data_IF_404749799372
#
_entry.id   IF_404749799372
#
_cell.length_a   1.000
_cell.length_b   1.000
_cell.length_c   1.000
_cell.angle_alpha   90.00
_cell.angle_beta   90.00
_cell.angle_gamma   90.00
#
_symmetry.space_group_name_H-M   'P 1'
#
loop_
_entity.id
_entity.type
_entity.pdbx_description
1 polymer ?
#
# COMPACT_ATOMS: atom_id res chain seq x y z
N UNK A 1 51.41 -2.07 -8.95
CA UNK A 1 49.76 -2.33 -8.84
C UNK A 1 48.95 -3.10 -8.33
N UNK A 2 47.91 -2.49 -7.33
CA UNK A 2 47.08 -3.36 -6.38
C UNK A 2 45.99 -4.04 -7.29
N UNK A 3 46.26 -5.37 -6.88
CA UNK A 3 45.15 -6.42 -7.47
C UNK A 3 44.00 -5.86 -7.02
N UNK A 4 43.07 -5.13 -7.57
CA UNK A 4 41.50 -4.73 -7.55
C UNK A 4 41.36 -6.55 -7.26
N UNK A 5 40.54 -6.44 -6.33
CA UNK A 5 39.74 -7.34 -5.39
C UNK A 5 38.33 -7.26 -6.06
N UNK A 6 38.07 -8.06 -7.09
CA UNK A 6 36.61 -8.40 -7.56
C UNK A 6 35.33 -8.76 -6.60
N UNK A 7 34.68 -8.79 -6.92
CA UNK A 7 33.24 -8.81 -5.89
C UNK A 7 32.12 -9.10 -6.73
N UNK A 8 31.24 -9.93 -6.19
CA UNK A 8 30.13 -10.57 -6.83
C UNK A 8 28.85 -9.96 -5.91
N UNK A 9 28.02 -9.71 -6.71
CA UNK A 9 26.64 -8.74 -6.09
C UNK A 9 25.75 -9.58 -6.63
N UNK A 10 24.49 -10.02 -5.55
CA UNK A 10 23.36 -11.19 -6.11
C UNK A 10 22.53 -9.87 -6.88
N UNK A 11 22.08 -10.47 -7.92
CA UNK A 11 21.00 -9.43 -8.26
C UNK A 11 19.15 -9.11 -7.84
N UNK A 12 19.33 -10.72 -6.51
CA UNK A 12 17.89 -11.04 -6.09
C UNK A 12 18.10 -10.08 -4.71
N UNK A 13 18.79 -10.08 -3.93
CA UNK A 13 19.00 -9.82 -3.06
C UNK A 13 20.23 -8.73 -2.33
N UNK A 14 21.27 -8.34 -3.27
CA UNK A 14 21.62 -7.47 -2.96
C UNK A 14 23.19 -7.77 -2.17
N UNK A 15 23.00 -8.91 -1.62
CA UNK A 15 24.11 -10.19 -0.74
C UNK A 15 25.57 -10.12 -1.66
N UNK A 16 26.94 -9.87 -1.02
CA UNK A 16 27.96 -9.85 -1.74
C UNK A 16 28.76 -11.11 -1.13
N UNK A 17 29.49 -11.95 -2.37
CA UNK A 17 30.23 -12.79 -2.12
C UNK A 17 31.75 -12.41 -2.95
N UNK A 18 32.76 -12.98 -1.81
CA UNK A 18 34.34 -12.65 -2.56
C UNK A 18 34.56 -13.26 -3.78
N UNK A 19 33.52 -14.20 -4.01
CA UNK A 19 33.97 -15.36 -5.33
C UNK A 19 32.58 -15.59 -5.96
N UNK A 20 32.12 -15.72 -7.42
CA UNK A 20 31.39 -15.97 -8.04
C UNK A 20 30.97 -17.62 -7.65
N UNK A 21 30.02 -17.76 -7.31
CA UNK A 21 28.90 -19.17 -6.91
C UNK A 21 27.61 -19.19 -7.69
N UNK A 22 27.38 -20.65 -7.93
CA UNK A 22 26.36 -20.76 -9.00
C UNK A 22 25.09 -20.14 -7.86
N UNK A 23 24.81 -20.24 -6.23
CA UNK A 23 23.73 -19.64 -5.66
C UNK A 23 24.40 -18.72 -4.97
N UNK A 24 23.58 -18.07 -4.28
CA UNK A 24 23.83 -16.79 -3.78
C UNK A 24 23.83 -17.10 -2.22
N UNK A 25 24.88 -16.82 -1.70
CA UNK A 25 24.82 -17.46 0.28
C UNK A 25 24.00 -16.86 0.94
N UNK A 26 23.66 -15.64 0.54
CA UNK A 26 22.27 -14.98 1.39
C UNK A 26 21.08 -15.45 0.85
N UNK A 27 20.76 -15.34 -0.12
CA UNK A 27 19.16 -15.20 -0.06
C UNK A 27 19.02 -17.06 -1.10
N UNK A 28 19.79 -17.47 -1.51
CA UNK A 28 20.07 -19.01 -2.07
C UNK A 28 19.33 -19.03 -3.70
N UNK A 29 19.58 -17.47 -4.16
CA UNK A 29 18.97 -17.40 -5.47
C UNK A 29 19.85 -17.99 -6.76
N UNK A 30 19.61 -18.66 -7.91
CA UNK A 30 20.43 -18.98 -8.65
C UNK A 30 20.89 -18.42 -9.70
N UNK A 31 22.57 -18.15 -10.02
CA UNK A 31 22.50 -17.64 -11.21
C UNK A 31 22.55 -16.07 -10.94
N UNK A 32 22.48 -15.34 -10.05
CA UNK A 32 22.29 -14.09 -9.42
C UNK A 32 23.39 -13.36 -9.04
N UNK A 33 24.27 -13.73 -9.06
CA UNK A 33 25.71 -13.42 -8.91
C UNK A 33 26.21 -12.68 -9.94
N UNK A 34 26.09 -11.47 -9.82
CA UNK A 34 27.16 -10.46 -10.88
C UNK A 34 28.50 -9.82 -10.59
N UNK A 35 29.70 -9.52 -11.26
CA UNK A 35 30.98 -9.16 -10.75
C UNK A 35 30.57 -8.00 -10.70
N UNK A 36 31.20 -7.21 -9.31
CA UNK A 36 30.95 -5.49 -9.13
C UNK A 36 32.74 -5.33 -8.51
N UNK A 37 32.84 -4.14 -8.83
CA UNK A 37 34.40 -3.56 -8.18
C UNK A 37 34.37 -3.60 -6.07
N UNK A 38 35.14 -3.86 -6.03
CA UNK A 38 35.32 -3.30 -4.56
C UNK A 38 35.13 -2.17 -4.11
N UNK A 39 34.23 -1.78 -2.70
CA UNK A 39 34.30 -0.12 -2.40
C UNK A 39 35.38 -0.02 -2.42
N UNK A 40 35.98 0.92 -3.09
CA UNK A 40 36.87 1.37 -2.56
C UNK A 40 36.83 2.38 -1.27
N UNK A 41 37.31 1.95 -0.44
CA UNK A 41 37.54 2.93 0.79
C UNK A 41 37.77 4.61 0.66
N UNK A 42 36.90 5.71 0.35
CA UNK A 42 37.31 7.00 0.77
C UNK A 42 36.29 6.93 1.90
N UNK A 43 37.08 7.59 3.33
CA UNK A 43 36.52 7.44 4.50
C UNK A 43 34.78 8.32 4.64
N UNK A 44 34.65 9.01 3.72
CA UNK A 44 33.58 9.65 3.70
C UNK A 44 32.46 8.89 2.95
N UNK A 45 32.12 7.60 2.72
CA UNK A 45 31.07 6.49 2.84
C UNK A 45 30.63 5.76 3.63
N UNK A 46 31.32 5.98 4.87
CA UNK A 46 30.68 5.78 6.13
C UNK A 46 30.25 6.42 7.39
N UNK A 47 29.94 7.81 7.09
CA UNK A 47 29.15 8.60 7.45
C UNK A 47 28.42 8.23 7.79
N UNK A 48 27.84 7.74 8.92
CA UNK A 48 26.27 7.75 9.41
C UNK A 48 25.04 8.26 9.09
N UNK A 49 23.86 7.74 8.35
CA UNK A 49 22.91 8.69 8.29
C UNK A 49 22.23 10.03 9.40
N UNK A 50 22.85 9.64 10.06
CA UNK A 50 22.74 10.65 11.38
C UNK A 50 24.06 11.63 11.43
N UNK A 51 23.88 12.99 11.61
CA UNK A 51 25.08 13.33 11.92
C UNK A 51 25.73 13.20 13.27
N UNK A 52 26.61 13.27 13.71
CA UNK A 52 27.23 12.86 14.75
C UNK A 52 26.97 13.97 16.14
N UNK A 53 25.76 13.99 16.12
CA UNK A 53 25.80 14.89 17.71
C UNK A 53 26.15 14.02 19.13
N UNK A 54 26.66 14.68 19.95
CA UNK A 54 27.07 14.56 21.17
C UNK A 54 26.03 13.46 21.84
N UNK A 55 26.32 12.76 22.43
CA UNK A 55 25.26 12.14 23.56
C UNK A 55 24.33 12.95 23.99
N UNK A 56 23.24 12.59 24.03
CA UNK A 56 21.67 13.82 24.35
C UNK A 56 20.87 12.77 25.20
N UNK A 57 20.64 12.96 26.55
CA UNK A 57 19.43 12.39 27.59
C UNK A 57 17.95 12.01 26.54
N UNK A 58 17.48 10.54 26.38
CA UNK A 58 16.21 11.20 25.73
C UNK A 58 15.17 12.31 26.21
N UNK A 59 15.31 12.74 27.15
CA UNK A 59 14.70 13.53 28.28
C UNK A 59 14.73 15.49 27.90
N UNK A 60 16.36 15.21 27.43
CA UNK A 60 16.61 16.77 26.71
C UNK A 60 16.44 16.68 25.32
N UNK A 61 15.61 15.64 24.64
CA UNK A 61 14.93 16.13 23.03
C UNK A 61 13.79 16.16 23.50
N UNK A 62 13.77 17.47 22.63
CA UNK A 62 12.49 17.80 22.38
C UNK A 62 11.52 17.24 21.29
N UNK A 63 10.91 16.57 22.13
CA UNK A 63 9.52 15.51 20.89
C UNK A 63 8.44 16.64 20.62
N UNK A 64 8.91 17.87 19.83
CA UNK A 64 8.36 18.61 18.72
C UNK A 64 7.52 17.67 18.09
N UNK A 65 6.72 17.89 17.60
CA UNK A 65 6.07 17.31 16.66
C UNK A 65 6.66 17.82 15.29
N UNK A 66 7.32 17.06 14.42
CA UNK A 66 7.72 17.13 13.36
C UNK A 66 7.08 17.80 12.02
N UNK A 67 7.52 19.10 11.86
CA UNK A 67 6.92 20.13 10.69
C UNK A 67 6.20 19.09 9.92
N UNK A 68 4.86 18.92 9.12
CA UNK A 68 4.59 18.40 7.60
C UNK A 68 4.47 19.73 6.76
N UNK A 69 4.78 19.46 5.78
CA UNK A 69 4.79 19.53 4.50
C UNK A 69 3.13 19.36 3.98
N UNK A 70 1.74 19.89 3.73
CA UNK A 70 1.08 19.04 2.75
C UNK A 70 1.45 18.91 1.84
N UNK A 71 0.55 18.00 0.53
CA UNK A 71 0.87 17.60 -0.84
C UNK A 71 -0.37 18.94 -1.40
N UNK A 72 -0.97 19.12 -0.71
CA UNK A 72 -2.17 19.58 -1.30
C UNK A 72 -3.35 18.44 -1.66
N UNK A 73 -3.10 17.35 -1.81
CA UNK A 73 -3.95 16.32 -2.41
C UNK A 73 -3.91 15.12 -0.57
N UNK A 74 -5.25 15.40 -0.36
CA UNK A 74 -5.64 14.68 1.12
C UNK A 74 -5.12 13.48 1.31
N UNK A 75 -5.64 12.76 0.03
CA UNK A 75 -5.51 11.38 0.13
C UNK A 75 -4.22 10.39 0.14
N UNK A 76 -2.92 11.80 -0.70
CA UNK A 76 -1.63 11.43 -0.51
C UNK A 76 -1.12 11.89 0.63
N UNK A 77 -1.95 13.20 1.27
CA UNK A 77 -1.11 13.13 3.13
C UNK A 77 -1.60 12.46 3.75
N UNK A 78 -2.89 11.63 3.49
CA UNK A 78 -3.15 10.45 4.50
C UNK A 78 -1.97 9.63 4.57
N UNK A 79 -1.59 8.73 3.58
CA UNK A 79 -0.52 7.51 3.67
C UNK A 79 0.40 8.45 3.95
N UNK A 80 0.96 9.38 3.40
CA UNK A 80 2.06 9.70 4.49
C UNK A 80 1.87 10.00 5.40
N UNK A 81 0.87 9.87 6.63
CA UNK A 81 0.46 9.89 7.78
C UNK A 81 0.25 11.42 7.91
N UNK A 82 0.05 12.52 7.67
CA UNK A 82 -0.55 13.53 7.30
C UNK A 82 0.14 14.46 6.70
N UNK A 83 1.26 14.00 5.70
CA UNK A 83 2.12 14.98 4.81
C UNK A 83 3.66 14.79 4.99
N UNK A 84 4.40 15.31 3.83
CA UNK A 84 5.83 15.18 4.19
C UNK A 84 6.53 15.49 5.13
N UNK A 85 7.67 14.89 5.78
CA UNK A 85 8.62 15.34 6.99
C UNK A 85 10.17 15.93 6.50
N UNK A 86 10.17 17.04 6.53
CA UNK A 86 11.81 17.46 6.33
C UNK A 86 12.54 16.46 6.15
N UNK A 87 13.73 16.05 5.48
CA UNK A 87 14.77 14.86 5.32
C UNK A 87 14.40 13.73 5.56
N UNK A 88 12.67 13.48 5.33
CA UNK A 88 12.21 12.19 5.23
C UNK A 88 12.34 11.86 3.56
N UNK A 89 12.72 10.63 3.26
CA UNK A 89 12.68 9.80 2.02
C UNK A 89 11.79 9.01 1.98
N UNK A 90 10.85 9.25 0.94
CA UNK A 90 9.78 8.55 0.55
C UNK A 90 9.94 7.54 -0.66
N UNK A 91 9.63 6.30 -0.63
CA UNK A 91 9.46 5.19 -2.07
C UNK A 91 8.37 5.01 -2.53
N UNK A 92 7.62 5.54 -3.79
CA UNK A 92 6.48 5.11 -4.42
C UNK A 92 6.99 3.98 -5.59
N UNK A 93 6.72 3.37 -4.78
CA UNK A 93 6.45 1.80 -5.79
C UNK A 93 5.36 1.44 -6.64
N UNK A 94 4.92 0.65 -7.59
CA UNK A 94 3.88 0.35 -8.36
C UNK A 94 4.39 0.02 -10.02
N UNK A 95 3.55 -0.88 -10.90
CA UNK A 95 3.94 -1.14 -12.11
C UNK A 95 3.25 0.48 -13.03
N UNK A 96 4.40 0.05 -14.19
CA UNK A 96 4.50 1.33 -15.24
C UNK A 96 2.92 1.84 -15.49
N UNK A 97 2.82 3.22 -15.63
CA UNK A 97 1.61 3.44 -16.38
C UNK A 97 0.42 3.43 -15.02
N UNK A 98 0.85 2.93 -14.25
CA UNK A 98 -0.14 2.97 -12.90
C UNK A 98 -0.55 4.47 -12.09
N UNK A 99 -0.09 5.43 -12.71
CA UNK A 99 0.05 6.68 -12.83
C UNK A 99 0.32 7.35 -11.87
N UNK A 100 2.13 6.49 -10.94
CA UNK A 100 3.06 7.33 -10.16
C UNK A 100 3.53 8.61 -10.74
N UNK A 101 4.29 8.84 -11.40
CA UNK A 101 4.51 10.34 -12.41
C UNK A 101 3.49 11.18 -11.98
N UNK A 102 2.11 11.07 -12.16
CA UNK A 102 1.39 12.07 -12.43
C UNK A 102 0.74 12.42 -10.96
N UNK A 103 0.83 11.57 -10.04
CA UNK A 103 0.33 11.82 -8.52
C UNK A 103 1.13 12.95 -8.11
N UNK A 104 2.58 12.51 -8.59
CA UNK A 104 4.19 13.42 -7.75
C UNK A 104 3.54 14.79 -8.61
N UNK A 105 3.40 14.89 -10.16
CA UNK A 105 3.55 16.11 -10.49
C UNK A 105 2.89 17.05 -10.11
N UNK A 106 1.23 16.54 -9.73
CA UNK A 106 0.01 16.83 -8.82
C UNK A 106 0.66 17.52 -7.83
N UNK A 107 0.52 16.66 -7.11
CA UNK A 107 1.12 17.13 -5.66
C UNK A 107 2.41 18.49 -5.83
N UNK A 108 3.77 18.08 -6.69
CA UNK A 108 4.37 19.10 -6.54
C UNK A 108 3.75 20.46 -7.14
N UNK A 109 2.70 20.21 -8.15
CA UNK A 109 2.01 21.93 -8.54
C UNK A 109 1.52 22.34 -7.52
N UNK A 110 0.67 21.70 -6.44
CA UNK A 110 0.03 22.14 -5.39
C UNK A 110 0.87 22.88 -4.32
N UNK A 111 2.02 22.02 -4.13
CA UNK A 111 3.03 22.92 -2.99
C UNK A 111 3.65 23.96 -3.83
N UNK A 112 3.65 24.04 -5.20
CA UNK A 112 4.40 25.11 -5.53
C UNK A 112 3.99 26.19 -5.95
N UNK A 113 2.74 26.15 -6.17
CA UNK A 113 1.00 27.09 -6.33
C UNK A 113 1.29 27.96 -5.14
N UNK A 114 1.65 26.92 -3.64
CA UNK A 114 1.29 27.78 -2.39
C UNK A 114 2.78 28.30 -2.24
N UNK A 115 3.85 28.74 -2.89
CA UNK A 115 5.10 29.40 -2.62
C UNK A 115 6.17 28.37 -2.34
N UNK A 116 6.01 26.99 -2.28
CA UNK A 116 7.42 26.20 -1.98
C UNK A 116 8.18 25.87 -3.04
N UNK A 117 9.19 26.07 -2.72
CA UNK A 117 10.47 25.58 -3.60
C UNK A 117 10.53 24.07 -3.92
N UNK A 118 10.39 23.81 -4.93
CA UNK A 118 9.73 22.02 -4.94
C UNK A 118 10.77 21.81 -6.27
N UNK A 119 11.46 21.09 -6.90
CA UNK A 119 12.23 20.17 -7.83
C UNK A 119 11.87 19.03 -8.52
N UNK A 120 11.43 18.61 -9.47
CA UNK A 120 10.79 17.42 -10.32
C UNK A 120 11.96 16.88 -10.94
N UNK A 121 13.08 16.21 -10.70
CA UNK A 121 13.85 15.37 -11.95
C UNK A 121 13.62 14.19 -12.32
N UNK A 122 13.77 14.17 -13.64
CA UNK A 122 13.09 12.84 -14.60
C UNK A 122 14.34 12.70 -15.49
N UNK A 123 14.53 11.06 -15.29
CA UNK A 123 15.72 10.51 -15.98
C UNK A 123 15.03 9.53 -17.09
N UNK A 124 13.56 9.64 -17.16
CA UNK A 124 12.85 8.65 -17.97
C UNK A 124 12.02 9.44 -18.95
N UNK A 125 12.15 10.84 -18.77
CA UNK A 125 10.69 11.99 -19.87
C UNK A 125 11.81 13.52 -20.03
N UNK A 126 12.07 13.92 -21.24
CA UNK A 126 12.77 15.05 -21.65
C UNK A 126 11.76 16.37 -20.72
N UNK A 127 12.06 17.07 -20.90
CA UNK A 127 11.46 18.64 -19.77
C UNK A 127 9.91 18.70 -20.51
N UNK A 128 10.04 18.62 -22.11
CA UNK A 128 8.91 18.84 -22.83
C UNK A 128 8.10 17.69 -22.42
N UNK A 129 8.29 16.20 -22.70
CA UNK A 129 6.96 15.33 -21.99
C UNK A 129 6.66 15.70 -21.09
N UNK A 130 7.17 16.28 -19.94
CA UNK A 130 6.55 16.72 -18.62
C UNK A 130 6.08 18.08 -19.05
N UNK A 131 6.07 18.89 -19.51
CA UNK A 131 4.93 19.61 -19.69
C UNK A 131 3.60 19.58 -20.55
N UNK A 132 4.08 18.64 -21.76
CA UNK A 132 3.21 17.94 -22.10
C UNK A 132 1.76 17.28 -21.47
N UNK A 133 2.97 16.35 -20.67
CA UNK A 133 1.54 15.10 -19.48
C UNK A 133 0.92 16.57 -18.73
N UNK A 134 1.69 17.60 -17.87
CA UNK A 134 0.84 18.77 -17.51
C UNK A 134 -0.58 19.83 -18.16
N UNK A 135 -0.01 19.87 -19.28
CA UNK A 135 -0.59 20.35 -19.86
C UNK A 135 -1.91 19.43 -20.32
N UNK A 136 -1.75 18.18 -20.46
CA UNK A 136 -3.05 17.25 -20.65
C UNK A 136 -3.66 17.01 -19.89
N UNK A 137 -3.51 17.09 -18.01
CA UNK A 137 -4.00 17.16 -17.34
C UNK A 137 -4.25 18.66 -16.77
N UNK A 138 -3.66 19.39 -17.77
CA UNK A 138 -4.81 21.06 -16.79
C UNK A 138 -4.09 21.42 -15.63
N UNK A 139 -2.84 21.05 -15.51
CA UNK A 139 -1.60 21.64 -14.09
C UNK A 139 -1.51 23.32 -14.75
N UNK A 140 -1.94 24.01 -14.00
CA UNK A 140 -0.95 25.37 -13.42
C UNK A 140 0.02 25.85 -12.62
N UNK A 141 1.21 25.22 -13.18
CA UNK A 141 2.41 24.83 -12.29
C UNK A 141 3.83 26.31 -12.70
N UNK A 142 3.44 27.41 -12.96
CA UNK A 142 4.44 28.07 -13.68
C UNK A 142 5.89 28.36 -13.02
N UNK A 143 5.72 27.68 -11.63
CA UNK A 143 7.11 27.92 -10.97
C UNK A 143 7.35 26.98 -10.67
N UNK A 144 6.66 25.33 -11.14
CA UNK A 144 7.42 24.68 -11.07
C UNK A 144 8.79 24.25 -11.75
N UNK A 145 9.60 23.94 -10.91
CA UNK A 145 11.40 23.47 -11.74
C UNK A 145 11.29 22.09 -12.32
N UNK A 146 11.96 21.75 -13.49
CA UNK A 146 11.98 20.93 -13.93
C UNK A 146 13.53 20.56 -14.75
N UNK A 147 13.73 19.34 -13.91
CA UNK A 147 15.46 18.94 -14.71
C UNK A 147 15.59 17.93 -14.98
N UNK A 148 15.84 17.87 -16.05
CA UNK A 148 16.02 16.10 -16.90
C UNK A 148 17.82 15.61 -16.52
N UNK A 149 17.91 15.27 -15.56
CA UNK A 149 19.43 14.68 -15.30
C UNK A 149 19.18 12.86 -14.75
N UNK A 150 20.23 12.68 -14.80
CA UNK A 150 20.59 11.26 -14.41
C UNK A 150 21.80 10.68 -13.93
N UNK A 151 22.74 11.57 -14.03
CA UNK A 151 23.87 11.28 -12.74
C UNK A 151 24.00 12.36 -11.79
N UNK A 152 24.14 11.27 -10.76
CA UNK A 152 23.33 11.40 -8.99
C UNK A 152 24.63 12.45 -8.78
N UNK A 153 25.91 12.76 -9.09
CA UNK A 153 26.37 13.42 -8.32
C UNK A 153 26.09 14.95 -8.92
N UNK A 154 25.83 15.08 -9.95
CA UNK A 154 24.77 16.92 -10.94
C UNK A 154 23.91 16.83 -10.03
N UNK A 155 22.80 15.81 -9.82
CA UNK A 155 21.74 16.06 -9.09
C UNK A 155 21.96 16.41 -7.53
N UNK A 156 22.73 15.66 -6.65
CA UNK A 156 22.94 16.29 -5.50
C UNK A 156 23.83 17.96 -5.47
N UNK A 157 24.68 18.43 -6.34
CA UNK A 157 25.63 19.44 -6.87
C UNK A 157 23.99 20.26 -6.83
N UNK A 158 22.86 20.14 -7.76
CA UNK A 158 21.82 20.67 -7.87
C UNK A 158 21.03 21.39 -6.60
N UNK A 159 20.93 20.21 -5.95
CA UNK A 159 20.52 19.90 -4.40
C UNK A 159 20.69 21.03 -4.02
N UNK A 160 22.18 20.72 -3.49
CA UNK A 160 22.86 21.87 -2.48
C UNK A 160 23.09 23.42 -2.95
N UNK A 161 22.30 23.66 -4.00
CA UNK A 161 22.53 25.13 -4.76
C UNK A 161 21.14 25.57 -4.72
N UNK A 162 20.36 24.95 -5.27
CA UNK A 162 18.93 25.34 -5.49
C UNK A 162 18.20 25.29 -4.13
N UNK A 163 18.48 24.31 -3.21
CA UNK A 163 17.45 23.61 -2.03
C UNK A 163 16.26 23.34 -1.71
N UNK A 164 15.66 22.73 -2.83
CA UNK A 164 14.83 22.56 -2.70
C UNK A 164 13.99 22.14 -1.22
N UNK A 165 12.26 22.34 -1.19
CA UNK A 165 12.35 21.60 0.29
C UNK A 165 11.70 20.42 -0.13
N UNK A 166 11.37 19.95 -1.24
CA UNK A 166 10.69 18.71 -1.93
C UNK A 166 11.59 18.56 -3.17
N UNK A 167 12.06 17.24 -3.24
CA UNK A 167 12.69 16.72 -4.67
C UNK A 167 11.90 15.44 -4.65
N UNK A 168 11.72 15.43 -6.19
CA UNK A 168 10.95 14.16 -6.89
C UNK A 168 12.26 14.07 -7.80
N UNK A 169 12.18 11.99 -7.43
CA UNK A 169 13.47 11.78 -8.63
C UNK A 169 12.58 10.62 -9.87
N UNK A 170 12.57 10.48 -10.50
CA UNK A 170 11.36 9.77 -11.09
C UNK A 170 12.26 9.22 -12.50
N UNK A 171 12.94 8.35 -12.31
CA UNK A 171 13.08 7.30 -11.57
C UNK A 171 14.57 7.02 -11.07
N UNK A 172 14.42 6.07 -9.91
CA UNK A 172 15.56 6.10 -8.86
C UNK A 172 16.51 5.30 -9.98
N UNK A 173 15.93 3.90 -10.53
CA UNK A 173 16.40 3.30 -11.49
C UNK A 173 17.30 3.90 -12.85
N UNK A 174 16.78 5.08 -13.17
CA UNK A 174 16.96 5.89 -14.19
C UNK A 174 19.10 6.47 -13.81
N UNK A 175 18.86 6.79 -11.92
CA UNK A 175 20.54 7.14 -11.89
C UNK A 175 21.42 6.16 -11.96
N UNK A 176 22.58 7.17 -12.34
CA UNK A 176 23.79 6.34 -12.46
C UNK A 176 24.95 7.25 -11.11
N UNK A 177 25.70 6.61 -10.16
CA UNK A 177 27.09 7.37 -9.87
C UNK A 177 28.18 6.74 -10.68
N UNK A 178 29.00 7.73 -10.94
CA UNK A 178 30.47 7.39 -11.77
C UNK A 178 31.53 6.68 -11.10
N UNK A 179 30.93 6.54 -9.76
CA UNK A 179 31.86 5.50 -8.36
C UNK A 179 31.55 4.30 -8.95
N UNK A 180 30.09 4.03 -9.94
CA UNK A 180 30.23 2.39 -9.84
C UNK A 180 30.18 2.30 -11.31
N UNK A 181 31.14 1.23 -11.43
CA UNK A 181 31.46 0.65 -12.64
C UNK A 181 29.97 0.14 -13.82
N UNK A 182 29.19 -0.61 -12.69
CA UNK A 182 27.91 -1.34 -13.14
C UNK A 182 27.05 -0.49 -14.22
N UNK A 183 25.85 -1.24 -14.96
CA UNK A 183 25.22 -0.11 -15.24
C UNK A 183 24.17 0.73 -14.88
N UNK A 184 23.90 1.75 -15.12
CA UNK A 184 22.31 2.06 -14.64
C UNK A 184 20.82 1.37 -14.86
N UNK A 185 20.37 1.38 -13.10
CA UNK A 185 19.25 0.29 -13.11
C UNK A 185 19.50 -0.84 -12.48
N UNK A 186 20.76 -1.52 -12.53
CA UNK A 186 21.50 -2.11 -11.74
C UNK A 186 21.00 -2.23 -10.22
N UNK A 187 21.15 -3.17 -9.18
CA UNK A 187 20.76 -3.40 -8.08
C UNK A 187 21.94 -2.33 -7.37
N UNK A 188 22.88 -2.35 -7.57
CA UNK A 188 24.05 -1.46 -7.34
C UNK A 188 24.23 -0.62 -6.88
N UNK A 189 23.64 0.14 -8.69
CA UNK A 189 23.51 1.55 -8.78
C UNK A 189 22.07 1.87 -8.15
N UNK A 190 21.62 1.14 -8.06
CA UNK A 190 19.93 1.91 -7.42
C UNK A 190 20.10 1.97 -5.92
N UNK A 191 20.81 1.05 -5.55
CA UNK A 191 21.49 1.26 -3.77
C UNK A 191 21.99 2.38 -3.80
N UNK A 192 23.39 2.16 -4.32
CA UNK A 192 23.77 3.44 -3.87
C UNK A 192 23.25 4.86 -4.02
N UNK A 193 22.72 4.56 -5.29
CA UNK A 193 22.14 6.01 -5.34
C UNK A 193 21.13 6.80 -4.38
N UNK A 194 20.17 5.71 -3.50
CA UNK A 194 19.55 5.84 -2.86
C UNK A 194 19.80 6.50 -1.40
N UNK A 195 20.97 5.32 -1.11
CA UNK A 195 21.70 5.56 -0.05
C UNK A 195 22.47 7.42 0.16
N UNK A 196 22.67 7.50 -1.28
CA UNK A 196 23.76 9.05 -0.89
C UNK A 196 22.28 9.98 -1.26
N UNK A 197 21.09 10.16 -1.78
CA UNK A 197 20.13 11.14 -2.09
C UNK A 197 19.58 11.00 -0.31
N UNK A 198 20.10 9.50 0.09
CA UNK A 198 18.61 9.56 1.92
C UNK A 198 20.04 10.26 2.67
N UNK A 199 21.42 10.43 2.94
CA UNK A 199 22.14 10.79 3.28
C UNK A 199 22.01 12.45 2.81
N UNK A 200 21.99 13.01 1.73
CA UNK A 200 21.52 14.02 1.36
C UNK A 200 20.25 15.05 1.68
N UNK A 201 19.27 14.33 1.62
CA UNK A 201 17.78 14.54 2.37
C UNK A 201 18.20 14.96 3.56
N UNK A 202 18.83 13.85 4.97
CA UNK A 202 18.79 13.68 6.23
C UNK A 202 19.78 14.61 6.56
N UNK A 203 20.80 15.69 5.54
CA UNK A 203 21.90 16.38 6.37
C UNK A 203 21.37 17.71 5.79
N UNK A 204 20.13 17.77 4.36
CA UNK A 204 19.96 19.02 4.40
C UNK A 204 18.80 19.31 4.82
N UNK A 205 17.57 18.98 4.92
CA UNK A 205 16.29 18.76 5.59
C UNK A 205 15.52 18.91 4.21
N UNK A 206 15.54 18.00 2.87
CA UNK A 206 15.07 18.20 1.76
C UNK A 206 14.60 17.24 2.03
N UNK A 207 12.70 16.94 1.63
CA UNK A 207 12.54 15.93 1.35
C UNK A 207 12.63 15.18 0.49
N UNK A 208 12.98 14.16 -0.25
CA UNK A 208 13.29 13.01 -1.03
C UNK A 208 11.54 11.95 -1.60
N UNK A 209 10.96 12.47 -2.85
CA UNK A 209 10.19 11.55 -3.19
C UNK A 209 10.79 10.38 -4.69
N UNK A 210 11.04 9.34 -4.15
CA UNK A 210 11.48 8.67 -5.17
C UNK A 210 10.41 7.75 -5.78
N UNK A 211 10.47 7.64 -7.31
CA UNK A 211 9.83 6.65 -8.13
C UNK A 211 10.96 5.41 -8.23
N UNK A 212 10.04 4.18 -7.90
CA UNK A 212 10.19 2.73 -8.01
C UNK A 212 9.55 1.91 -8.90
N UNK A 213 10.23 1.16 -10.03
CA UNK A 213 9.02 0.42 -10.55
C UNK A 213 9.33 -1.11 -10.17
N UNK A 214 8.13 -1.66 -10.17
CA UNK A 214 7.76 -3.36 -9.58
C UNK A 214 8.11 -4.26 -10.42
N UNK A 215 8.90 -5.23 -10.58
CA UNK A 215 9.14 -6.48 -11.32
C UNK A 215 7.02 -7.32 -11.50
N UNK A 216 6.81 -7.90 -12.48
CA UNK A 216 5.70 -8.00 -12.59
C UNK A 216 5.44 -9.36 -11.72
N UNK A 217 6.39 -9.76 -11.06
CA UNK A 217 6.27 -11.01 -9.82
C UNK A 217 5.86 -10.08 -8.26
N UNK A 218 5.29 -8.38 -8.55
CA UNK A 218 5.35 -7.68 -7.06
C UNK A 218 6.26 -7.32 -6.06
N UNK A 219 7.05 -7.41 -6.72
CA UNK A 219 8.54 -7.32 -6.24
C UNK A 219 9.39 -5.67 -6.90
N UNK A 220 9.42 -4.93 -5.82
CA UNK A 220 10.37 -3.90 -6.10
C UNK A 220 11.25 -4.16 -7.21
N UNK A 221 11.33 -3.10 -8.58
CA UNK A 221 12.46 -3.96 -9.03
C UNK A 221 14.27 -2.94 -8.60
N UNK A 222 14.99 -3.84 -8.00
CA UNK A 222 15.79 -2.89 -7.21
C UNK A 222 15.14 -4.24 -5.78
N UNK A 223 16.49 -4.23 -5.18
CA UNK A 223 16.48 -5.36 -3.80
C UNK A 223 15.29 -4.52 -2.69
N UNK A 224 14.77 -5.83 -1.98
CA UNK A 224 14.32 -5.43 -0.85
C UNK A 224 15.16 -4.24 0.00
N UNK A 225 16.07 -4.10 -0.31
CA UNK A 225 17.30 -3.12 0.47
C UNK A 225 16.89 -1.78 0.11
N UNK A 226 16.16 -1.21 -0.41
CA UNK A 226 15.67 0.07 -0.69
C UNK A 226 14.66 0.37 0.31
N UNK A 227 13.89 -0.95 0.56
CA UNK A 227 13.24 -0.87 1.99
C UNK A 227 13.50 -0.41 3.64
N UNK A 228 14.73 -0.86 3.43
CA UNK A 228 15.72 -0.32 4.31
C UNK A 228 15.88 1.31 4.65
N UNK A 229 16.29 1.37 3.17
CA UNK A 229 17.04 2.66 3.26
C UNK A 229 16.26 4.11 3.23
N UNK A 230 14.90 3.83 2.73
CA UNK A 230 14.31 5.07 3.29
C UNK A 230 13.19 4.75 4.44
N UNK A 231 12.67 6.15 4.85
CA UNK A 231 11.79 6.09 5.84
C UNK A 231 10.31 5.23 5.22
N UNK A 232 9.60 5.69 4.69
CA UNK A 232 8.57 5.72 3.87
C UNK A 232 8.60 5.18 2.80
N UNK A 233 7.73 3.35 2.72
CA UNK A 233 7.46 2.93 1.36
C UNK A 233 6.19 2.87 1.27
N UNK A 234 5.76 3.52 -0.05
CA UNK A 234 4.23 3.53 -0.51
C UNK A 234 4.10 3.01 -1.34
N UNK A 235 2.66 1.87 -2.09
CA UNK A 235 2.85 1.54 -3.41
C UNK A 235 1.41 1.39 -3.82
N UNK A 236 2.04 1.54 -5.22
CA UNK A 236 0.42 2.00 -6.24
C UNK A 236 0.24 0.71 -6.31
N UNK A 237 -1.50 0.59 -5.96
CA UNK A 237 -2.15 -0.47 -6.59
C UNK A 237 -3.25 -0.38 -7.38
N UNK A 238 -3.51 -1.13 -8.53
CA UNK A 238 -5.02 -1.12 -9.01
C UNK A 238 -5.07 -1.97 -10.44
N UNK A 239 -5.69 -2.35 -11.62
CA UNK A 239 -5.74 -2.83 -12.42
C UNK A 239 -5.80 -1.66 -13.29
N UNK A 240 -4.99 -1.50 -14.45
CA UNK A 240 -4.97 -0.84 -15.53
C UNK A 240 -6.65 -0.72 -15.99
N UNK A 241 -7.12 -1.43 -15.91
CA UNK A 241 -9.03 -1.57 -16.66
C UNK A 241 -9.63 -0.85 -15.50
N UNK A 242 -9.56 -0.23 -13.93
CA UNK A 242 -10.12 0.06 -13.18
C UNK A 242 -9.80 1.68 -13.25
N UNK A 243 -11.32 2.26 -13.06
CA UNK A 243 -11.39 3.72 -13.16
C UNK A 243 -10.61 4.25 -11.63
N UNK A 244 -10.57 3.42 -10.57
CA UNK A 244 -9.67 3.64 -9.19
C UNK A 244 -8.22 3.25 -9.05
N UNK A 245 -7.21 3.84 -8.22
CA UNK A 245 -6.18 3.61 -7.92
C UNK A 245 -5.85 3.64 -6.50
N UNK A 246 -5.37 2.79 -6.10
CA UNK A 246 -4.87 2.72 -4.25
C UNK A 246 -3.23 2.74 -3.93
N UNK A 247 -3.19 3.67 -2.95
CA UNK A 247 -1.98 3.60 -2.44
C UNK A 247 -1.62 3.17 -1.33
N UNK A 248 -1.05 2.13 -1.31
CA UNK A 248 -1.17 1.38 0.40
C UNK A 248 0.31 1.73 1.17
N UNK A 249 0.34 2.52 2.24
CA UNK A 249 1.37 2.53 3.42
C UNK A 249 2.30 1.03 3.75
N UNK A 250 3.21 0.85 3.34
CA UNK A 250 3.79 -0.58 3.48
C UNK A 250 4.91 -0.31 4.54
N UNK A 251 5.60 0.67 4.64
CA UNK A 251 6.41 1.30 5.82
C UNK A 251 6.28 2.33 5.65
N UNK A 252 5.64 3.47 7.08
CA UNK A 252 6.13 4.65 7.39
C UNK A 252 6.76 4.47 8.63
N UNK A 253 7.64 5.16 9.05
CA UNK A 253 8.68 5.89 10.47
C UNK A 253 7.49 7.06 11.13
N UNK A 254 6.92 7.71 10.37
CA UNK A 254 6.62 9.25 10.50
C UNK A 254 4.68 8.85 10.66
N UNK A 255 4.60 7.90 10.67
CA UNK A 255 2.97 7.53 10.98
C UNK A 255 2.38 6.06 10.70
N UNK A 256 1.23 5.69 10.87
CA UNK A 256 0.42 4.71 10.67
C UNK A 256 1.28 3.58 9.55
N UNK A 257 1.51 2.43 9.24
CA UNK A 257 1.49 1.63 8.81
C UNK A 257 -0.10 1.16 7.59
N UNK A 258 0.10 0.79 6.80
CA UNK A 258 -1.29 0.07 5.97
C UNK A 258 -2.48 0.96 6.00
N UNK A 259 -1.84 2.47 6.12
CA UNK A 259 -3.07 3.79 5.41
C UNK A 259 -3.25 3.23 3.63
N UNK A 260 -4.12 3.49 3.17
CA UNK A 260 -5.12 3.37 2.39
C UNK A 260 -5.60 4.80 1.75
N UNK A 261 -4.71 5.21 0.28
CA UNK A 261 -5.47 6.37 0.02
C UNK A 261 -6.30 5.71 -1.64
N UNK A 262 -7.26 6.37 -1.64
CA UNK A 262 -7.88 6.20 -2.96
C UNK A 262 -8.06 6.90 -4.20
N UNK A 263 -7.87 7.21 -4.97
CA UNK A 263 -8.14 8.08 -6.17
C UNK A 263 -8.54 7.50 -7.00
N UNK A 264 -9.58 8.00 -8.32
CA UNK A 264 -10.26 8.22 -9.50
C UNK A 264 -9.44 8.09 -10.56
N UNK A 265 -9.13 8.07 -11.55
CA UNK A 265 -8.28 8.40 -12.61
C UNK A 265 -9.63 9.02 -13.04
N UNK A 266 -9.03 10.44 -14.10
CA UNK A 266 -9.70 11.02 -14.71
C UNK A 266 -8.79 11.82 -15.74
N UNK A 267 -9.23 12.53 -16.26
CA UNK A 267 -8.65 13.19 -17.44
C UNK A 267 -8.28 14.42 -17.15
N UNK A 268 -8.44 14.65 -16.06
CA UNK A 268 -7.61 15.63 -15.40
C UNK A 268 -6.55 14.74 -14.44
N UNK A 269 -6.67 14.03 -14.25
CA UNK A 269 -5.36 12.64 -13.49
C UNK A 269 -5.88 12.35 -12.49
N UNK A 270 -4.85 12.45 -11.18
CA UNK A 270 -5.20 11.50 -10.25
C UNK A 270 -6.56 12.52 -9.41
N UNK A 271 -7.07 12.08 -8.88
CA UNK A 271 -8.25 12.75 -7.78
C UNK A 271 -8.73 12.00 -6.57
N UNK A 272 -8.18 12.52 -5.43
CA UNK A 272 -8.57 12.00 -3.95
C UNK A 272 -10.09 11.53 -3.99
N UNK A 273 -10.17 10.32 -3.56
CA UNK A 273 -12.22 9.73 -3.17
C UNK A 273 -11.91 10.21 -1.77
N UNK A 274 -13.42 11.25 -1.15
CA UNK A 274 -13.66 11.74 -0.27
C UNK A 274 -14.49 10.10 0.64
N UNK A 275 -14.98 9.71 -0.19
CA UNK A 275 -16.26 8.33 0.22
C UNK A 275 -15.52 7.26 -0.72
N UNK A 276 -14.62 6.39 -0.04
CA UNK A 276 -14.19 5.12 -0.90
C UNK A 276 -15.00 3.72 -0.76
N UNK A 277 -15.61 4.17 0.60
CA UNK A 277 -16.34 3.11 0.86
C UNK A 277 -17.81 2.98 -0.40
N UNK A 278 -17.99 4.02 -1.18
CA UNK A 278 -18.65 3.96 -2.23
C UNK A 278 -18.76 3.45 -3.50
N UNK A 279 -17.55 3.08 -3.30
CA UNK A 279 -16.47 2.28 -4.45
C UNK A 279 -16.70 0.65 -4.68
N UNK A 280 -16.34 0.25 -3.04
CA UNK A 280 -16.41 -0.68 -2.58
C UNK A 280 -17.83 -1.40 -2.48
N UNK A 281 -18.56 -1.10 -2.95
CA UNK A 281 -20.50 -1.25 -2.30
C UNK A 281 -21.27 -1.41 -4.02
N UNK A 282 -21.81 -2.60 -4.37
CA UNK A 282 -22.17 -2.40 -5.36
C UNK A 282 -23.61 -2.03 -5.44
N UNK A 283 -24.05 -0.94 -6.54
CA UNK A 283 -25.41 -0.38 -7.08
C UNK A 283 -26.53 -1.30 -7.17
N UNK A 284 -26.75 -2.47 -6.24
CA UNK A 284 -27.95 -3.12 -7.12
C UNK A 284 -29.39 -2.11 -6.36
N UNK A 285 -29.94 -2.34 -6.86
CA UNK A 285 -31.55 -1.79 -6.97
C UNK A 285 -32.31 -2.37 -5.82
N UNK A 286 -31.88 -3.72 -6.13
CA UNK A 286 -32.57 -5.08 -5.65
C UNK A 286 -31.86 -6.06 -4.45
N UNK A 287 -32.46 -6.66 -3.74
CA UNK A 287 -31.07 -7.51 -2.99
C UNK A 287 -30.68 -8.50 -3.97
N UNK A 288 -29.56 -8.83 -3.11
CA UNK A 288 -29.47 -10.16 -4.53
C UNK A 288 -28.54 -11.24 -3.10
N UNK A 289 -29.13 -12.24 -3.25
CA UNK A 289 -27.86 -13.85 -2.81
C UNK A 289 -27.05 -13.19 -2.85
N UNK A 290 -25.94 -13.90 -1.89
CA UNK A 290 -24.58 -13.96 -1.80
C UNK A 290 -23.36 -12.38 -1.38
N UNK A 291 -24.25 -11.37 -1.34
CA UNK A 291 -24.00 -10.31 -1.10
C UNK A 291 -23.90 -10.08 0.46
N UNK A 292 -22.73 -9.38 0.76
CA UNK A 292 -22.92 -9.60 2.47
C UNK A 292 -22.06 -8.21 2.66
N UNK A 293 -22.19 -6.83 3.46
CA UNK A 293 -21.39 -5.58 3.64
C UNK A 293 -20.40 -6.36 4.25
N UNK A 294 -19.20 -6.29 4.60
CA UNK A 294 -18.13 -5.80 5.50
C UNK A 294 -17.66 -4.66 6.12
N UNK A 295 -17.33 -4.31 7.29
CA UNK A 295 -16.65 -3.06 7.92
C UNK A 295 -15.08 -3.92 8.37
N UNK A 296 -14.33 -3.47 7.12
CA UNK A 296 -12.62 -3.51 7.00
C UNK A 296 -12.15 -2.63 8.00
N UNK A 297 -10.85 -2.77 8.46
CA UNK A 297 -9.79 -1.59 8.63
C UNK A 297 -8.69 -1.50 7.93
N UNK A 298 -8.49 -0.96 7.02
CA UNK A 298 -6.89 -0.07 7.00
C UNK A 298 -6.37 0.95 7.12
N UNK A 299 -5.51 0.57 8.02
CA UNK A 299 -4.86 1.31 8.78
C UNK A 299 -5.86 1.97 9.46
N UNK A 300 -5.88 3.52 9.65
CA UNK A 300 -6.85 4.22 10.64
C UNK A 300 -8.29 4.28 10.30
N UNK A 301 -8.18 3.91 9.09
CA UNK A 301 -9.86 4.13 8.03
C UNK A 301 -10.44 2.67 8.09
N UNK A 302 -11.70 2.67 8.63
CA UNK A 302 -13.04 2.00 8.30
C UNK A 302 -13.55 1.64 6.79
N UNK A 303 -13.59 1.17 6.27
CA UNK A 303 -14.09 0.67 5.00
C UNK A 303 -14.88 0.05 5.16
N UNK A 304 -15.98 0.07 4.26
CA UNK A 304 -17.09 -0.56 3.83
C UNK A 304 -16.88 -1.59 2.62
N UNK A 305 -16.99 -2.83 2.62
CA UNK A 305 -16.54 -3.45 1.35
C UNK A 305 -17.51 -5.06 0.93
N UNK A 306 -18.50 -4.60 -0.30
CA UNK A 306 -19.30 -5.42 -0.24
C UNK A 306 -18.19 -7.02 -0.84
N UNK A 307 -18.83 -8.48 -0.09
CA UNK A 307 -18.15 -9.56 -0.09
C UNK A 307 -19.40 -10.23 -1.13
N UNK A 308 -18.81 -10.54 -2.31
CA UNK A 308 -19.95 -11.42 -2.95
C UNK A 308 -19.21 -12.95 -2.79
N UNK A 309 -20.46 -13.95 -3.25
CA UNK A 309 -20.35 -15.04 -2.85
C UNK A 309 -21.24 -15.70 -3.96
N UNK A 310 -21.03 -16.74 -4.82
CA UNK A 310 -21.22 -17.42 -5.27
C UNK A 310 -20.61 -18.93 -5.03
N UNK A 311 -22.33 -19.86 -5.18
CA UNK A 311 -22.45 -21.11 -4.78
C UNK A 311 -22.45 -21.80 -5.64
N UNK A 312 -22.63 -22.86 -6.28
CA UNK A 312 -22.81 -23.33 -7.37
C UNK A 312 -22.61 -25.38 -7.13
N UNK A 313 -23.50 -25.66 -8.05
CA UNK A 313 -23.21 -27.37 -7.33
C UNK A 313 -21.91 -27.28 -8.96
N UNK A 314 -21.19 -28.50 -8.16
CA UNK A 314 -19.54 -29.06 -8.93
C UNK A 314 -20.05 -29.77 -9.81
N UNK A 315 -19.55 -29.55 -11.05
CA UNK A 315 -19.89 -30.56 -12.30
C UNK A 315 -18.44 -30.92 -12.36
N UNK A 316 -17.62 -31.15 -11.65
CA UNK A 316 -16.50 -31.92 -11.68
C UNK A 316 -15.69 -32.57 -10.21
N UNK A 317 -15.79 -33.45 -10.38
CA UNK A 317 -15.20 -34.50 -9.06
C UNK A 317 -14.72 -33.88 -7.54
N UNK A 318 -13.74 -32.44 -8.23
CA UNK A 318 -12.97 -31.07 -7.63
C UNK A 318 -13.47 -29.87 -7.38
N UNK A 319 -14.34 -29.86 -6.27
CA UNK A 319 -15.16 -28.48 -6.96
C UNK A 319 -14.11 -27.78 -6.71
N UNK A 320 -14.09 -26.15 -7.18
CA UNK A 320 -13.26 -25.19 -7.46
C UNK A 320 -13.84 -24.24 -6.07
N UNK A 321 -12.83 -23.82 -5.51
CA UNK A 321 -12.15 -22.92 -4.50
C UNK A 321 -11.64 -21.77 -4.76
N UNK A 322 -12.15 -20.43 -5.00
CA UNK A 322 -11.74 -19.63 -5.63
C UNK A 322 -11.98 -18.34 -4.71
N UNK A 323 -10.85 -17.33 -4.26
CA UNK A 323 -10.89 -16.13 -3.72
C UNK A 323 -10.41 -14.93 -4.27
N UNK A 324 -11.06 -14.00 -5.16
CA UNK A 324 -10.18 -13.07 -5.59
C UNK A 324 -10.86 -11.60 -4.56
N UNK A 325 -9.04 -10.93 -4.10
CA UNK A 325 -9.00 -9.72 -3.17
C UNK A 325 -9.06 -10.54 -1.91
N UNK A 326 -9.35 -11.90 -1.46
CA UNK A 326 -9.76 -11.93 0.10
C UNK A 326 -8.39 -13.55 -0.29
N UNK A 327 -7.85 -14.03 1.06
CA UNK A 327 -7.15 -15.35 1.08
C UNK A 327 -7.99 -16.59 0.79
N UNK A 328 -6.94 -17.35 -0.40
CA UNK A 328 -7.89 -18.54 -0.86
C UNK A 328 -7.80 -19.56 0.38
N UNK A 329 -6.24 -20.06 1.18
CA UNK A 329 -6.12 -20.43 2.24
C UNK A 329 -7.04 -20.83 3.28
N UNK A 330 -8.00 -19.24 3.10
CA UNK A 330 -8.74 -18.99 4.76
C UNK A 330 -9.64 -19.37 4.49
N UNK A 331 -10.40 -19.31 2.91
CA UNK A 331 -11.95 -20.01 2.28
C UNK A 331 -12.01 -21.19 3.02
N UNK A 332 -10.86 -22.15 2.97
CA UNK A 332 -10.69 -24.02 2.91
C UNK A 332 -11.38 -23.88 4.12
N UNK A 333 -10.33 -22.96 5.08
CA UNK A 333 -10.91 -23.55 6.71
C UNK A 333 -12.07 -22.90 7.00
N UNK A 334 -12.82 -21.62 6.07
CA UNK A 334 -13.90 -21.03 6.81
C UNK A 334 -14.87 -21.99 6.34
N UNK A 335 -14.78 -23.19 5.00
CA UNK A 335 -16.05 -23.83 4.87
C UNK A 335 -16.14 -25.04 5.14
N UNK A 336 -14.83 -25.31 6.04
CA UNK A 336 -15.07 -26.57 7.47
C UNK A 336 -15.67 -26.05 8.35
N UNK A 337 -15.35 -24.88 8.81
CA UNK A 337 -16.13 -24.22 10.05
C UNK A 337 -17.23 -24.27 9.64
N UNK A 338 -18.11 -24.01 8.79
CA UNK A 338 -19.48 -23.99 8.34
C UNK A 338 -20.02 -25.39 8.04
N UNK A 339 -19.38 -25.98 8.09
CA UNK A 339 -19.80 -27.53 7.85
C UNK A 339 -19.66 -27.93 8.90
N UNK A 340 -18.89 -28.28 10.02
CA UNK A 340 -18.75 -28.53 11.09
C UNK A 340 -19.95 -27.90 12.53
N UNK A 341 -20.06 -26.71 12.49
CA UNK A 341 -20.59 -26.03 13.18
C UNK A 341 -21.40 -25.36 13.12
N UNK A 342 -22.03 -25.28 11.38
CA UNK A 342 -23.18 -24.61 11.61
C UNK A 342 -24.41 -25.54 10.83
N UNK A 343 -23.47 -26.93 10.11
CA UNK A 343 -24.56 -28.05 9.67
C UNK A 343 -24.85 -27.38 8.06
N UNK A 344 -24.01 -26.43 7.32
CA UNK A 344 -23.83 -26.35 6.05
C UNK A 344 -22.58 -26.84 4.81
N UNK A 345 -23.28 -27.88 4.36
CA UNK A 345 -22.55 -28.67 3.37
C UNK A 345 -22.18 -28.20 2.25
N UNK A 346 -20.89 -27.84 2.15
CA UNK A 346 -20.09 -27.28 0.36
C UNK A 346 -19.46 -28.61 -0.41
N UNK A 347 -19.28 -29.35 0.29
CA UNK A 347 -18.03 -30.28 -0.14
C UNK A 347 -18.59 -30.68 -1.79
N UNK A 348 -19.26 -30.75 -1.97
CA UNK A 348 -20.00 -30.75 -3.75
C UNK A 348 -20.58 -29.64 -4.12
N UNK A 349 -19.66 -28.77 -3.89
CA UNK A 349 -19.91 -27.22 -4.19
C UNK A 349 -19.09 -26.29 -4.56
N UNK A 350 -19.41 -25.76 -6.12
CA UNK A 350 -18.39 -24.55 -6.00
C UNK A 350 -18.42 -23.42 -5.55
N UNK A 351 -17.67 -23.21 -4.87
CA UNK A 351 -17.42 -21.10 -4.47
C UNK A 351 -16.82 -20.30 -4.85
N UNK A 352 -17.19 -19.17 -5.36
CA UNK A 352 -16.54 -18.11 -5.65
C UNK A 352 -16.98 -17.14 -4.85
N UNK A 353 -15.49 -16.63 -4.47
CA UNK A 353 -15.93 -15.30 -3.83
C UNK A 353 -14.89 -13.77 -4.32
N UNK A 354 -15.76 -12.92 -3.95
CA UNK A 354 -15.06 -11.73 -4.75
C UNK A 354 -15.06 -10.49 -3.74
N UNK A 355 -14.38 -10.02 -3.50
CA UNK A 355 -14.12 -8.25 -2.46
C UNK A 355 -14.20 -7.34 -3.95
N UNK A 356 -15.63 -6.77 -3.67
CA UNK A 356 -15.47 -5.48 -4.67
C UNK A 356 -14.69 -4.44 -4.77
N UNK A 357 -14.71 -4.26 -6.16
CA UNK A 357 -13.66 -2.65 -6.14
C UNK A 357 -11.92 -3.20 -6.25
N UNK A 358 -11.92 -4.43 -6.25
CA UNK A 358 -10.39 -5.09 -6.15
C UNK A 358 -9.63 -4.45 -5.49
N UNK A 359 -10.21 -4.56 -4.17
CA UNK A 359 -9.53 -4.43 -2.88
C UNK A 359 -8.71 -5.55 -2.27
N UNK A 360 -7.45 -5.62 -1.98
CA UNK A 360 -7.42 -6.89 -1.47
C UNK A 360 -7.18 -6.47 0.46
N UNK A 361 -8.21 -7.82 1.17
CA UNK A 361 -8.71 -7.59 2.31
C UNK A 361 -7.91 -8.71 2.60
N UNK A 362 -6.63 -8.55 3.62
CA UNK A 362 -6.11 -9.46 4.46
C UNK A 362 -6.69 -9.92 5.92
N UNK A 363 -7.25 -8.80 6.68
CA UNK A 363 -7.83 -8.83 7.52
C UNK A 363 -8.82 -10.36 8.71
N UNK A 364 -8.60 -10.99 9.28
CA UNK A 364 -9.50 -11.91 9.45
C UNK A 364 -10.42 -11.68 10.19
N UNK A 365 -11.03 -10.57 10.33
CA UNK A 365 -12.33 -9.57 10.83
C UNK A 365 -13.56 -9.79 9.09
N UNK A 366 -13.01 -10.14 7.59
CA UNK A 366 -13.58 -10.49 6.93
C UNK A 366 -14.28 -12.11 6.95
N UNK A 367 -14.05 -12.86 7.94
CA UNK A 367 -14.43 -14.58 7.92
C UNK A 367 -16.00 -14.50 8.02
N UNK A 368 -16.54 -13.83 9.07
CA UNK A 368 -18.27 -13.65 9.31
C UNK A 368 -18.65 -13.25 8.19
N UNK A 369 -18.51 -12.13 7.60
CA UNK A 369 -19.29 -11.82 6.28
C UNK A 369 -18.71 -12.17 4.96
N UNK A 370 -17.80 -13.27 4.84
CA UNK A 370 -17.33 -14.21 4.10
C UNK A 370 -18.50 -15.88 4.31
N UNK A 371 -18.66 -16.19 5.33
CA UNK A 371 -19.50 -17.08 6.13
C UNK A 371 -21.12 -16.68 5.88
N UNK A 372 -21.62 -15.27 6.04
CA UNK A 372 -22.34 -15.08 5.80
C UNK A 372 -22.95 -14.83 4.06
N UNK A 373 -22.20 -13.99 3.77
CA UNK A 373 -22.35 -13.98 1.86
C UNK A 373 -22.18 -15.72 1.35
N UNK A 374 -21.30 -16.56 1.52
CA UNK A 374 -21.89 -17.91 1.57
C UNK A 374 -23.19 -18.48 1.75
N UNK A 375 -23.70 -18.31 2.79
CA UNK A 375 -24.90 -18.67 3.62
C UNK A 375 -25.58 -18.14 2.78
N UNK A 376 -25.65 -17.51 2.46
CA UNK A 376 -27.00 -16.25 1.70
C UNK A 376 -27.19 -16.94 0.13
N UNK A 377 -26.03 -16.85 -0.69
CA UNK A 377 -25.61 -17.71 -1.73
C UNK A 377 -26.42 -19.32 -1.91
N UNK A 378 -26.15 -20.19 -0.91
CA UNK A 378 -26.30 -21.39 -0.60
C UNK A 378 -27.84 -21.16 -0.58
N UNK A 379 -28.47 -20.65 0.52
CA UNK A 379 -29.76 -20.92 0.48
C UNK A 379 -30.61 -19.87 -0.73
N UNK A 380 -30.31 -19.15 -0.93
CA UNK A 380 -30.58 -18.24 -2.70
C UNK A 380 -31.61 -17.58 -1.52
N UNK A 381 -31.26 -17.08 -0.47
CA UNK A 381 -32.09 -15.54 0.20
C UNK A 381 -30.86 -14.49 0.28
N UNK A 382 -31.08 -13.01 -0.03
CA UNK A 382 -30.64 -12.45 0.48
C UNK A 382 -30.48 -11.65 1.86
N UNK A 383 -29.33 -10.86 1.91
CA UNK A 383 -29.35 -10.05 3.16
C UNK A 383 -29.87 -8.64 3.09
N UNK A 384 -30.55 -8.28 4.40
CA UNK A 384 -30.76 -6.51 3.94
C UNK A 384 -29.66 -6.07 3.82
N UNK A 385 -29.99 -4.89 2.97
CA UNK A 385 -28.73 -4.03 2.34
C UNK A 385 -28.14 -3.07 3.47
N UNK A 386 -29.25 -2.86 4.65
CA UNK A 386 -28.41 -1.85 5.82
C UNK A 386 -27.67 -2.81 6.64
N UNK A 387 -27.40 -4.07 6.20
CA UNK A 387 -26.51 -5.10 7.28
C UNK A 387 -25.11 -4.66 6.91
N UNK A 388 -24.38 -4.48 7.88
CA UNK A 388 -22.91 -4.93 8.17
C UNK A 388 -22.55 -5.65 8.87
N UNK A 389 -21.29 -6.66 8.87
CA UNK A 389 -20.84 -7.66 9.16
C UNK A 389 -19.33 -7.43 9.33
N UNK A 390 -18.99 -7.82 10.47
CA UNK A 390 -17.67 -8.08 10.89
C UNK A 390 -17.55 -9.21 11.94
N UNK A 391 -16.18 -9.87 11.88
CA UNK A 391 -15.96 -10.99 13.16
C UNK A 391 -14.50 -11.90 12.10
N UNK A 392 -13.84 -11.98 13.21
CA UNK A 392 -12.61 -13.36 12.87
C UNK A 392 -13.52 -14.48 13.60
N UNK A 393 -14.00 -15.90 12.22
CA UNK A 393 -13.88 -17.04 12.99
C UNK A 393 -13.16 -18.26 13.64
N UNK A 394 -13.00 -19.04 14.88
CA UNK A 394 -12.28 -19.51 15.30
C UNK A 394 -12.48 -21.15 14.63
N UNK A 395 -11.54 -22.22 14.28
CA UNK A 395 -11.87 -23.31 14.18
C UNK A 395 -12.97 -24.03 14.84
N UNK A 396 -13.00 -23.71 16.19
CA UNK A 396 -14.26 -24.14 16.88
C UNK A 396 -15.17 -23.88 16.57
N UNK A 397 -15.86 -22.84 15.62
CA UNK A 397 -16.66 -21.99 15.42
C UNK A 397 -16.69 -20.76 16.60
N UNK A 398 -16.36 -20.27 16.74
CA UNK A 398 -16.31 -19.38 17.75
C UNK A 398 -15.99 -17.96 17.29
N UNK A 399 -16.59 -16.77 17.49
CA UNK A 399 -16.79 -15.32 17.00
C UNK A 399 -15.72 -14.62 18.09
N UNK A 400 -14.56 -14.33 17.28
CA UNK A 400 -13.48 -13.29 18.34
C UNK A 400 -13.77 -12.08 18.02
N UNK A 401 -12.98 -11.24 18.64
CA UNK A 401 -13.47 -9.79 18.93
C UNK A 401 -12.47 -9.16 17.69
N UNK A 402 -12.95 -8.02 16.79
CA UNK A 402 -11.90 -7.45 15.56
C UNK A 402 -11.41 -5.97 16.30
N UNK A 403 -9.92 -5.65 16.23
CA UNK A 403 -9.85 -4.38 16.86
C UNK A 403 -10.68 -2.75 16.23
N UNK A 404 -10.78 -2.31 17.14
CA UNK A 404 -11.50 -0.58 16.58
C UNK A 404 -13.18 -0.85 16.18
N UNK A 405 -13.68 -1.83 17.13
CA UNK A 405 -14.85 -2.35 16.78
C UNK A 405 -15.92 -1.05 16.67
N UNK A 406 -15.52 -0.04 17.40
CA UNK A 406 -16.77 1.41 17.48
C UNK A 406 -16.69 2.24 16.51
N UNK A 407 -15.10 2.17 15.90
CA UNK A 407 -14.75 3.41 14.87
C UNK A 407 -15.97 2.59 13.22
N UNK A 408 -15.68 1.41 13.50
CA UNK A 408 -16.10 0.31 12.17
C UNK A 408 -17.35 0.82 12.42
N UNK A 409 -18.25 0.61 13.37
CA UNK A 409 -19.75 0.81 13.94
C UNK A 409 -20.00 2.08 13.72
N UNK A 410 -19.19 3.39 14.20
CA UNK A 410 -19.53 5.01 13.91
C UNK A 410 -19.42 5.17 12.58
N UNK A 411 -18.24 4.07 11.99
CA UNK A 411 -18.46 4.77 10.05
C UNK A 411 -19.51 4.06 9.38
N UNK A 412 -20.18 2.86 9.84
CA UNK A 412 -21.02 2.11 8.93
C UNK A 412 -22.48 3.00 9.14
N UNK A 413 -22.64 3.17 10.44
CA UNK A 413 -24.23 4.46 10.80
C UNK A 413 -23.78 5.32 10.21
N UNK A 414 -22.54 6.12 9.96
CA UNK A 414 -22.87 7.95 8.80
C UNK A 414 -23.11 7.03 7.48
N UNK A 415 -22.76 6.09 6.90
CA UNK A 415 -22.99 5.94 5.81
C UNK A 415 -24.21 5.08 5.36
N UNK A 416 -25.39 5.00 6.51
CA UNK A 416 -26.82 4.91 6.32
C UNK A 416 -26.79 3.44 6.47
N UNK A 417 -26.14 2.47 7.39
CA UNK A 417 -26.25 1.24 7.92
C UNK A 417 -27.56 1.12 9.34
N UNK A 418 -28.04 0.57 8.94
CA UNK A 418 -29.40 0.20 10.67
C UNK A 418 -28.72 -0.92 11.23
N UNK A 419 -27.99 -1.79 10.65
CA UNK A 419 -27.82 -3.38 11.40
C UNK A 419 -26.16 -3.42 11.88
N UNK A 420 -26.14 -3.87 12.52
CA UNK A 420 -24.83 -4.67 12.49
C UNK A 420 -24.84 -5.93 13.18
N UNK A 421 -24.62 -7.05 12.90
CA UNK A 421 -24.35 -8.03 13.30
C UNK A 421 -22.44 -8.45 13.90
N UNK A 422 -21.99 -8.35 14.71
CA UNK A 422 -20.79 -8.55 15.27
C UNK A 422 -20.78 -9.23 16.74
N UNK A 423 -18.96 -9.55 17.05
CA UNK A 423 -18.51 -10.50 18.03
C UNK A 423 -19.02 -9.29 19.23
N UNK A 424 -19.77 -10.19 19.68
CA UNK A 424 -20.26 -9.69 21.47
C UNK A 424 -19.08 -9.19 22.03
N UNK A 425 -17.73 -9.49 22.21
CA UNK A 425 -16.83 -8.64 22.84
C UNK A 425 -16.65 -7.02 21.93
N UNK A 426 -17.44 -6.73 21.00
CA UNK A 426 -17.31 -5.72 19.89
C UNK A 426 -18.36 -4.76 20.56
N UNK A 427 -19.39 -5.22 21.01
CA UNK A 427 -20.55 -4.11 22.13
C UNK A 427 -20.35 -2.97 22.08
N UNK A 428 -20.35 -2.20 21.55
CA UNK A 428 -20.46 -0.73 21.92
C UNK A 428 -20.67 -0.41 23.38
N UNK A 429 -19.90 0.40 24.48
CA UNK A 429 -20.03 0.90 25.69
C UNK A 429 -21.33 1.51 25.67
N UNK A 430 -21.44 2.42 24.54
CA UNK A 430 -22.62 3.54 24.29
C UNK A 430 -23.14 3.60 23.16
N UNK A 431 -24.33 3.56 23.44
CA UNK A 431 -25.87 3.06 21.99
C UNK A 431 -25.22 4.11 21.19
N UNK A 432 -25.62 3.41 19.50
CA UNK A 432 -24.59 4.30 18.53
C UNK A 432 -26.22 4.71 17.72
N UNK A 433 -26.55 5.81 17.71
CA UNK A 433 -27.95 6.23 17.09
C UNK A 433 -28.37 6.14 15.65
N UNK A 434 -29.43 4.90 15.49
CA UNK A 434 -29.99 4.91 14.10
C UNK A 434 -29.39 3.35 13.70
N UNK A 435 -28.63 2.46 14.92
CA UNK A 435 -27.80 1.54 14.37
C UNK A 435 -28.15 0.15 15.59
N UNK A 436 -28.59 -0.67 14.71
CA UNK A 436 -28.94 -1.97 16.00
C UNK A 436 -28.09 -3.04 15.58
N UNK A 437 -27.42 -3.31 16.86
CA UNK A 437 -26.53 -4.46 16.81
C UNK A 437 -26.45 -5.58 17.56
N UNK A 438 -26.10 -6.48 16.57
CA UNK A 438 -26.58 -7.64 17.29
C UNK A 438 -25.38 -8.46 17.51
N UNK A 439 -25.42 -8.51 18.83
CA UNK A 439 -23.94 -9.40 19.44
C UNK A 439 -24.28 -11.22 19.05
N UNK A 440 -22.88 -11.73 18.52
CA UNK A 440 -22.89 -13.13 18.29
C UNK A 440 -21.56 -13.70 19.00
N UNK A 441 -21.53 -14.88 19.48
CA UNK A 441 -20.24 -15.49 20.17
C UNK A 441 -20.11 -16.13 18.79
N UNK A 442 -20.84 -17.05 18.18
CA UNK A 442 -20.49 -18.52 17.81
C UNK A 442 -21.48 -18.45 15.93
N UNK A 443 -20.73 -19.30 15.06
CA UNK A 443 -21.17 -19.04 13.86
C UNK A 443 -22.31 -19.45 13.73
N UNK A 444 -23.54 -20.40 13.94
CA UNK A 444 -24.56 -21.05 14.22
C UNK A 444 -25.44 -19.90 14.63
N UNK A 445 -25.16 -19.15 15.91
CA UNK A 445 -25.83 -17.83 16.30
C UNK A 445 -26.02 -16.41 15.20
N UNK A 446 -24.79 -16.24 14.64
CA UNK A 446 -24.91 -15.30 13.58
C UNK A 446 -25.70 -15.67 12.20
N UNK A 447 -25.28 -17.06 12.10
CA UNK A 447 -26.65 -17.43 10.94
C UNK A 447 -28.16 -17.19 11.33
N UNK A 448 -28.86 -17.56 12.37
CA UNK A 448 -30.08 -17.66 13.07
C UNK A 448 -30.19 -16.03 13.12
N UNK A 449 -29.32 -15.31 13.53
CA UNK A 449 -29.51 -13.58 13.19
C UNK A 449 -30.02 -13.09 12.47
N UNK A 450 -28.98 -13.53 11.03
CA UNK A 450 -29.08 -12.86 9.48
C UNK A 450 -30.03 -13.71 8.97
N UNK A 451 -30.63 -14.92 9.50
CA UNK A 451 -32.69 -15.69 9.08
C UNK A 451 -33.45 -14.41 9.59
N UNK A 452 -33.47 -14.21 10.73
CA UNK A 452 -34.55 -13.25 11.17
C UNK A 452 -34.20 -11.85 10.67
N UNK A 453 -33.60 -11.57 10.17
CA UNK A 453 -33.65 -10.20 9.46
C UNK A 453 -34.29 -9.93 7.93
N UNK A 454 -34.61 -11.28 7.65
CA UNK A 454 -34.82 -11.44 6.25
C UNK A 454 -36.93 -11.65 6.36
#
# INVERSE_FOLDING_TARGET
>A
MAKVKTIYICQSCGGTSAKWQGQCPSCQAWNTLEEGLPEVSSNTRFQGLAQSLPRQKLSAISAEDLPRFSTGVEEFDRVLGGGLVPGGVVLLGGDPGIGKSTLLLQALAQMSSSGMNVLYSSGEESAAQIALRAKRIALDAPQLEVLAEIQLEKLLSIMDTVKPKVLVVDSIQTLYSEVLSSAPGSVAQVRECAAQLTRAAKSSGICVLMVGHVSKDGHLAGPRVLEHIVDTVLYFEGDTHSSFRLVRSIKNRFGAVNELGVFAMTEKGLRGVTNPSAIFLSQHEQMVPGACVLVTQEGSRPLLVEIQALVDTAHVPNPRRLAVGLEQARLAMLLAVLHRHAGVACFDQDVFLNAVGGVKISEPAADLAVLLAIQSSIRNRALPKELIVFGEVGLAGEIRPCPRGQERLKEAAKLGFTVAIIPKANMPKVKIPGLRVIPVERIDQAIAAAAELN
#
